data_IF_785493817698
#
_entry.id   IF_785493817698
#
_cell.length_a   1.000
_cell.length_b   1.000
_cell.length_c   1.000
_cell.angle_alpha   90.00
_cell.angle_beta   90.00
_cell.angle_gamma   90.00
#
_symmetry.space_group_name_H-M   'P 1'
#
loop_
_entity.id
_entity.type
_entity.pdbx_description
1 polymer ?
#
# COMPACT_ATOMS: atom_id res chain seq x y z
N UNK A 1 23.25 -3.88 -8.77
CA UNK A 1 22.88 -4.40 -9.93
C UNK A 1 23.33 -5.75 -10.83
N UNK A 2 22.73 -6.81 -10.69
CA UNK A 2 23.02 -8.60 -11.07
C UNK A 2 24.12 -8.78 -9.65
N UNK A 3 24.93 -8.27 -9.71
CA UNK A 3 25.52 -8.68 -8.22
C UNK A 3 25.05 -8.64 -6.79
N UNK A 4 23.71 -7.81 -6.77
CA UNK A 4 23.15 -7.77 -5.47
C UNK A 4 22.03 -9.06 -5.02
N UNK A 5 22.06 -10.16 -6.33
CA UNK A 5 21.39 -11.15 -6.67
C UNK A 5 22.21 -12.07 -6.98
N UNK A 6 23.07 -12.00 -7.61
CA UNK A 6 23.90 -13.24 -8.21
C UNK A 6 24.63 -13.96 -6.83
N UNK A 7 24.06 -14.49 -6.16
CA UNK A 7 24.65 -14.92 -3.87
C UNK A 7 25.48 -15.92 -4.44
N UNK A 8 25.83 -16.74 -5.59
CA UNK A 8 27.07 -17.85 -5.79
C UNK A 8 27.87 -17.40 -6.30
N UNK A 9 27.77 -16.00 -6.90
CA UNK A 9 29.16 -15.14 -7.48
C UNK A 9 29.45 -15.76 -9.00
N UNK A 10 28.88 -16.77 -9.84
CA UNK A 10 28.84 -17.23 -10.79
C UNK A 10 28.80 -16.09 -11.90
N UNK A 11 28.73 -14.77 -11.91
CA UNK A 11 28.23 -13.92 -13.03
C UNK A 11 26.96 -13.89 -13.75
N UNK A 12 25.79 -14.97 -13.66
CA UNK A 12 24.54 -15.16 -14.09
C UNK A 12 24.09 -15.12 -13.31
N UNK A 13 22.36 -14.79 -13.18
CA UNK A 13 21.37 -15.34 -12.91
C UNK A 13 21.20 -16.79 -12.67
N UNK A 14 20.82 -18.06 -12.26
CA UNK A 14 20.26 -18.90 -12.52
C UNK A 14 19.05 -19.48 -12.20
N UNK A 15 18.21 -20.71 -12.42
CA UNK A 15 16.61 -20.90 -12.53
C UNK A 15 15.99 -20.38 -10.31
N UNK A 16 17.46 -20.72 -9.73
CA UNK A 16 16.91 -20.29 -8.33
C UNK A 16 17.21 -19.16 -7.77
N UNK A 17 18.02 -18.39 -8.26
CA UNK A 17 18.38 -16.89 -8.27
C UNK A 17 17.46 -15.95 -8.86
N UNK A 18 16.46 -16.68 -10.20
CA UNK A 18 15.52 -15.99 -10.75
C UNK A 18 14.28 -16.47 -10.03
N UNK A 19 14.29 -17.25 -9.24
CA UNK A 19 12.58 -17.40 -9.16
C UNK A 19 12.63 -16.56 -7.62
N UNK A 20 14.15 -16.54 -6.56
CA UNK A 20 13.71 -15.94 -5.88
C UNK A 20 13.50 -13.94 -5.98
N UNK A 21 14.75 -13.74 -7.14
CA UNK A 21 14.79 -12.55 -7.34
C UNK A 21 12.62 -12.47 -8.11
N UNK A 22 12.35 -13.11 -8.81
CA UNK A 22 11.02 -13.24 -9.35
C UNK A 22 10.23 -12.83 -7.88
N UNK A 23 10.28 -14.45 -7.25
CA UNK A 23 9.21 -14.29 -5.84
C UNK A 23 9.48 -13.39 -4.58
N UNK A 24 10.88 -12.20 -4.47
CA UNK A 24 10.76 -10.85 -3.69
C UNK A 24 10.02 -9.87 -4.79
N UNK A 25 10.46 -9.68 -5.89
CA UNK A 25 10.04 -8.36 -6.85
C UNK A 25 8.69 -8.07 -7.60
N UNK A 26 8.20 -9.62 -7.96
CA UNK A 26 6.42 -9.88 -8.12
C UNK A 26 5.51 -9.50 -6.59
N UNK A 27 6.16 -10.72 -5.17
CA UNK A 27 6.04 -10.22 -4.23
C UNK A 27 5.49 -8.79 -3.74
N UNK A 28 6.58 -7.88 -3.99
CA UNK A 28 6.29 -6.25 -3.51
C UNK A 28 5.77 -6.05 -4.68
N UNK A 29 6.13 -5.90 -6.22
CA UNK A 29 5.89 -4.73 -6.95
C UNK A 29 4.14 -4.89 -6.84
N UNK A 30 3.51 -6.13 -7.40
CA UNK A 30 2.33 -6.53 -7.28
C UNK A 30 1.57 -6.00 -6.23
N UNK A 31 2.66 -6.15 -5.08
CA UNK A 31 1.54 -5.83 -3.73
C UNK A 31 1.57 -4.14 -3.94
N UNK A 32 2.29 -3.19 -4.01
CA UNK A 32 2.15 -1.81 -4.70
C UNK A 32 1.24 -1.75 -5.71
N UNK A 33 1.31 -2.38 -6.82
CA UNK A 33 0.29 -1.48 -7.71
C UNK A 33 -1.72 -2.16 -7.52
N UNK A 34 -1.46 -3.35 -6.67
CA UNK A 34 -2.50 -3.85 -6.04
C UNK A 34 -3.04 -2.90 -5.24
N UNK A 35 -2.20 -2.19 -3.61
CA UNK A 35 -2.42 -1.17 -3.23
C UNK A 35 -2.89 0.29 -3.95
N UNK A 36 -2.48 0.45 -4.42
CA UNK A 36 -2.23 1.90 -5.36
C UNK A 36 -3.60 1.57 -6.67
N UNK A 37 -4.31 0.06 -7.21
CA UNK A 37 -5.50 0.12 -7.44
C UNK A 37 -6.71 0.10 -6.28
N UNK A 38 -5.95 -0.11 -5.01
CA UNK A 38 -6.74 0.20 -4.21
C UNK A 38 -7.44 1.94 -3.14
N UNK A 39 -6.69 2.16 -3.85
CA UNK A 39 -5.91 3.91 -3.30
C UNK A 39 -7.00 4.89 -4.42
N UNK A 40 -6.81 4.30 -4.99
CA UNK A 40 -7.62 4.91 -6.61
C UNK A 40 -9.25 4.47 -6.74
N UNK A 41 -9.56 3.34 -5.86
CA UNK A 41 -10.83 2.93 -5.55
C UNK A 41 -11.33 3.54 -4.64
N UNK A 42 -11.19 4.07 -3.14
CA UNK A 42 -11.05 4.65 -2.10
C UNK A 42 -11.24 6.58 -2.61
N UNK A 43 -10.21 6.83 -3.27
CA UNK A 43 -10.19 8.42 -3.79
C UNK A 43 -11.07 8.72 -5.02
N UNK A 44 -12.13 9.06 -4.51
CA UNK A 44 -13.70 9.31 -4.90
C UNK A 44 -13.51 10.31 -6.11
N UNK A 45 -12.81 11.76 -5.47
CA UNK A 45 -13.04 12.77 -6.38
C UNK A 45 -11.52 12.84 -6.93
N UNK A 46 -10.52 11.86 -6.94
CA UNK A 46 -9.52 12.11 -7.83
C UNK A 46 -8.80 13.33 -7.40
N UNK A 47 -8.22 13.67 -6.35
CA UNK A 47 -7.35 14.46 -6.48
C UNK A 47 -6.02 14.23 -5.79
N UNK A 48 -6.14 12.82 -5.88
CA UNK A 48 -4.76 12.15 -5.62
C UNK A 48 -3.82 11.85 -4.21
N UNK A 49 -5.19 12.12 -2.87
CA UNK A 49 -5.17 11.57 -2.21
C UNK A 49 -6.81 11.40 -1.50
N UNK A 50 -6.52 10.57 -0.08
CA UNK A 50 -8.07 10.27 0.38
C UNK A 50 -8.11 11.14 1.63
N UNK A 51 -9.49 11.41 1.46
CA UNK A 51 -9.55 12.36 2.89
C UNK A 51 -10.53 11.54 3.69
N UNK A 52 -10.85 11.97 4.83
CA UNK A 52 -12.23 11.21 5.88
C UNK A 52 -13.65 11.04 5.25
N UNK A 53 -14.15 11.96 3.70
CA UNK A 53 -15.30 12.09 2.99
C UNK A 53 -14.61 10.94 2.24
N UNK A 54 -13.64 10.74 1.30
CA UNK A 54 -13.66 9.55 0.41
C UNK A 54 -13.89 8.07 1.54
N UNK A 55 -13.44 8.22 3.20
CA UNK A 55 -13.65 6.82 3.38
C UNK A 55 -15.15 6.78 4.05
N UNK A 56 -15.56 8.28 4.11
CA UNK A 56 -17.43 7.80 4.44
C UNK A 56 -18.14 7.13 3.51
N UNK A 57 -17.93 7.45 1.93
CA UNK A 57 -18.05 7.07 0.81
C UNK A 57 -17.98 5.88 0.66
N UNK A 58 -16.91 5.06 0.84
CA UNK A 58 -16.51 3.80 0.13
C UNK A 58 -16.98 3.08 1.09
N UNK A 59 -17.18 3.34 2.53
CA UNK A 59 -17.73 2.74 3.80
C UNK A 59 -19.02 2.57 3.52
N UNK A 60 -19.59 3.68 3.10
CA UNK A 60 -21.21 3.03 2.71
C UNK A 60 -21.55 2.84 1.49
N UNK A 61 -20.91 2.72 0.77
CA UNK A 61 -20.71 1.70 -0.78
C UNK A 61 -20.92 0.21 0.03
N UNK A 62 -19.58 -0.09 0.47
CA UNK A 62 -19.64 -1.68 0.91
C UNK A 62 -20.05 -1.86 1.93
N UNK A 63 -21.57 -1.04 2.29
CA UNK A 63 -22.33 -0.98 3.42
C UNK A 63 -21.81 -1.33 4.85
N UNK A 64 -20.82 -1.16 5.20
CA UNK A 64 -19.82 -0.54 6.51
C UNK A 64 -19.84 0.39 7.13
N UNK A 65 -20.75 0.93 8.31
CA UNK A 65 -20.91 1.45 9.11
C UNK A 65 -19.68 1.56 9.99
N UNK A 66 -18.95 3.04 9.46
CA UNK A 66 -18.11 3.63 10.66
C UNK A 66 -19.18 4.83 11.11
N UNK A 67 -18.64 5.37 12.34
CA UNK A 67 -18.87 6.67 12.89
C UNK A 67 -17.69 7.38 12.21
N UNK A 68 -18.31 9.09 12.33
CA UNK A 68 -17.52 9.94 11.69
C UNK A 68 -15.75 10.22 12.57
N UNK A 69 -16.32 9.81 14.00
CA UNK A 69 -14.89 9.75 14.73
C UNK A 69 -13.55 8.19 14.65
N UNK A 70 -13.98 7.34 13.98
CA UNK A 70 -13.72 5.86 13.40
C UNK A 70 -12.73 6.23 12.53
N UNK A 71 -12.89 7.26 11.40
CA UNK A 71 -12.98 7.19 10.05
C UNK A 71 -12.15 8.66 10.62
N UNK A 72 -12.22 9.94 11.58
CA UNK A 72 -11.06 10.34 11.49
C UNK A 72 -9.77 9.80 12.36
N UNK A 73 -10.24 8.72 12.99
CA UNK A 73 -9.03 8.07 14.13
C UNK A 73 -8.08 7.01 12.96
N UNK A 74 -8.70 6.63 11.84
CA UNK A 74 -8.10 5.78 10.79
C UNK A 74 -6.96 6.90 9.59
N UNK A 75 -7.68 8.07 9.56
CA UNK A 75 -6.68 9.12 8.80
C UNK A 75 -6.38 9.47 9.52
N UNK A 76 -5.85 9.74 11.38
CA UNK A 76 -5.11 10.33 12.18
C UNK A 76 -4.14 9.47 11.86
N UNK A 77 -4.15 8.23 11.95
CA UNK A 77 -3.13 7.29 12.06
C UNK A 77 -2.57 6.50 11.06
N UNK A 78 -3.04 7.18 9.87
CA UNK A 78 -2.22 7.17 8.87
C UNK A 78 -1.14 8.39 8.17
N UNK A 79 -1.95 9.41 8.54
CA UNK A 79 -1.36 10.97 7.96
C UNK A 79 -0.17 11.68 9.12
N UNK A 80 0.88 11.33 8.33
CA UNK A 80 1.70 11.32 8.94
C UNK A 80 2.50 12.80 8.66
N UNK A 81 1.97 13.53 7.89
CA UNK A 81 2.37 15.00 7.47
C UNK A 81 1.71 16.36 8.39
N UNK A 82 0.45 15.82 8.47
CA UNK A 82 -0.62 16.51 9.06
C UNK A 82 -1.35 17.10 8.33
N UNK A 83 -1.29 16.57 7.17
CA UNK A 83 -2.24 18.01 5.84
C UNK A 83 -3.78 17.48 6.49
N UNK A 84 -3.88 16.16 6.84
CA UNK A 84 -5.74 16.02 7.31
C UNK A 84 -6.28 15.10 6.04
N UNK A 85 -5.06 14.41 5.36
CA UNK A 85 -5.49 13.43 4.39
C UNK A 85 -4.23 12.41 4.25
N UNK A 86 -4.74 11.34 3.12
CA UNK A 86 -3.62 10.15 3.33
C UNK A 86 -3.41 10.34 1.56
N UNK A 87 -1.78 10.61 1.73
CA UNK A 87 -1.29 10.53 -0.19
C UNK A 87 -0.92 8.75 -0.22
N UNK A 88 -0.67 8.92 -1.18
CA UNK A 88 -0.42 7.25 -1.33
C UNK A 88 0.56 6.38 -0.82
N UNK A 89 1.92 7.47 -0.05
CA UNK A 89 2.79 7.04 0.32
C UNK A 89 2.87 6.54 1.17
N UNK A 90 1.79 7.58 2.14
CA UNK A 90 1.03 7.18 3.92
C UNK A 90 0.13 5.62 3.78
N UNK A 91 -0.86 5.90 2.70
CA UNK A 91 -1.27 4.75 2.72
C UNK A 91 -0.66 3.27 2.40
N UNK A 92 0.46 3.31 1.48
CA UNK A 92 1.46 2.48 1.60
C UNK A 92 2.41 1.59 3.10
N UNK A 93 2.12 3.13 3.56
CA UNK A 93 2.89 2.83 5.11
C UNK A 93 2.47 2.35 6.08
N UNK A 94 0.89 3.09 6.29
CA UNK A 94 -0.33 2.31 7.06
C UNK A 94 -0.59 0.58 6.76
N UNK A 95 -0.69 0.23 5.45
CA UNK A 95 -0.69 -0.91 5.37
C UNK A 95 -0.05 -2.02 5.43
N UNK A 96 1.64 -1.50 5.40
CA UNK A 96 2.17 -2.67 5.40
C UNK A 96 2.87 -2.14 6.89
N UNK A 97 2.70 -1.43 7.75
CA UNK A 97 2.56 -1.64 9.28
C UNK A 97 1.95 -2.59 9.50
N UNK A 98 0.27 -2.33 9.08
CA UNK A 98 -0.81 -3.68 9.37
C UNK A 98 -0.76 -4.32 9.13
N UNK A 99 0.20 -4.67 8.04
CA UNK A 99 0.72 -6.26 7.01
C UNK A 99 1.29 -7.68 8.24
N UNK A 100 2.10 -7.13 8.58
CA UNK A 100 3.08 -7.67 9.52
C UNK A 100 3.36 -7.81 11.08
N UNK A 101 2.04 -7.69 11.43
CA UNK A 101 2.09 -8.36 12.97
C UNK A 101 1.22 -9.51 13.36
N UNK A 102 1.69 -10.72 13.21
CA UNK A 102 0.87 -11.87 13.54
C UNK A 102 2.01 -12.83 14.08
#
# INVERSE_FOLDING_TARGET
MIADVDRDGSGAIDYDEFEHMMTAKIGERDTKDELMKAFHIIDQDKNGKISAADIKRIAKELGQNFTDREIQEMVDEADQNNDREVDPEEFIMMMNTTGFRH
#
